data_IF_193917162334
#
_entry.id   IF_193917162334
#
_cell.length_a   1.000
_cell.length_b   1.000
_cell.length_c   1.000
_cell.angle_alpha   90.00
_cell.angle_beta   90.00
_cell.angle_gamma   90.00
#
_symmetry.space_group_name_H-M   'P 1'
#
loop_
_entity.id
_entity.type
_entity.pdbx_description
1 polymer ?
#
# COMPACT_ATOMS: atom_id res chain seq x y z
N UNK A 1 -16.14 -13.95 12.20
CA UNK A 1 -16.58 -12.98 10.67
C UNK A 1 -17.87 -13.59 9.91
N UNK A 2 -18.19 -15.42 10.52
CA UNK A 2 -19.00 -15.61 9.97
C UNK A 2 -20.65 -15.63 10.67
N UNK A 3 -20.59 -14.74 11.94
CA UNK A 3 -21.73 -14.80 12.52
C UNK A 3 -22.64 -13.67 12.62
N UNK A 4 -22.44 -12.48 11.15
CA UNK A 4 -22.79 -11.11 11.17
C UNK A 4 -23.85 -11.10 9.53
N UNK A 5 -24.74 -10.46 10.05
CA UNK A 5 -25.16 -10.28 8.48
C UNK A 5 -24.07 -9.65 7.53
N UNK A 6 -24.61 -9.94 6.57
CA UNK A 6 -23.17 -8.80 5.41
C UNK A 6 -23.18 -7.05 5.66
N UNK A 7 -24.25 -6.73 5.75
CA UNK A 7 -24.40 -4.93 6.16
C UNK A 7 -23.41 -5.01 7.57
N UNK A 8 -23.84 -5.93 8.81
CA UNK A 8 -23.51 -5.81 10.01
C UNK A 8 -21.62 -6.37 9.87
N UNK A 9 -21.14 -6.56 8.98
CA UNK A 9 -19.72 -7.07 8.71
C UNK A 9 -19.25 -5.87 7.98
N UNK A 10 -19.74 -5.26 7.23
CA UNK A 10 -19.44 -4.51 6.13
C UNK A 10 -18.97 -2.79 7.31
N UNK A 11 -20.16 -2.69 7.93
CA UNK A 11 -20.13 -1.61 8.80
C UNK A 11 -18.63 -1.68 9.80
N UNK A 12 -19.02 -2.79 10.25
CA UNK A 12 -17.68 -3.16 11.39
C UNK A 12 -16.38 -2.99 11.10
N UNK A 13 -16.17 -3.40 9.93
CA UNK A 13 -14.77 -3.16 9.16
C UNK A 13 -14.75 -1.73 8.33
N UNK A 14 -15.96 -0.77 8.07
CA UNK A 14 -15.39 0.51 7.79
C UNK A 14 -15.44 1.54 8.88
N UNK A 15 -15.49 0.81 9.98
CA UNK A 15 -15.36 1.47 11.70
C UNK A 15 -13.86 1.12 11.43
N UNK A 16 -13.10 0.06 11.59
CA UNK A 16 -11.71 -0.23 12.10
C UNK A 16 -11.07 0.21 10.66
N UNK A 17 -11.41 0.40 9.60
CA UNK A 17 -10.36 0.90 8.97
C UNK A 17 -10.57 2.74 9.06
N UNK A 18 -11.58 3.00 9.43
CA UNK A 18 -11.22 4.70 10.07
C UNK A 18 -10.35 4.79 11.09
N UNK A 19 -11.11 4.02 12.08
CA UNK A 19 -9.58 3.87 13.36
C UNK A 19 -8.22 3.14 12.60
N UNK A 20 -7.97 2.80 11.85
CA UNK A 20 -6.42 2.28 11.42
C UNK A 20 -6.39 3.15 10.66
N UNK A 21 -6.51 3.53 10.02
CA UNK A 21 -6.39 4.13 8.54
C UNK A 21 -5.91 5.76 8.71
N UNK A 22 -7.26 6.42 9.25
CA UNK A 22 -7.36 7.82 8.71
C UNK A 22 -6.59 9.06 10.18
N UNK A 23 -6.29 8.35 10.86
CA UNK A 23 -5.21 9.28 11.71
C UNK A 23 -5.94 9.90 12.98
N UNK A 24 -7.52 9.64 13.03
CA UNK A 24 -8.16 9.90 14.18
C UNK A 24 -7.68 9.46 15.46
N UNK A 25 -6.85 8.55 15.85
CA UNK A 25 -6.11 8.44 17.41
C UNK A 25 -4.34 7.80 16.60
N UNK A 26 -3.90 8.73 16.69
CA UNK A 26 -2.10 8.67 16.34
C UNK A 26 -1.68 7.28 16.99
N UNK A 27 -2.40 6.99 18.09
CA UNK A 27 -1.47 5.59 18.72
C UNK A 27 -1.95 4.44 18.44
N UNK A 28 -2.98 4.33 17.76
CA UNK A 28 -4.24 3.59 16.86
C UNK A 28 -4.20 3.09 15.60
N UNK A 29 -3.19 4.07 14.73
CA UNK A 29 -3.29 3.62 13.62
C UNK A 29 -2.28 3.96 12.53
N UNK A 30 -2.20 3.51 11.63
CA UNK A 30 -0.93 2.97 10.97
C UNK A 30 -1.70 3.60 9.06
N UNK A 31 -0.56 4.45 9.16
CA UNK A 31 -1.24 5.37 8.02
C UNK A 31 -0.56 4.89 6.81
N UNK A 32 -1.48 4.84 5.43
CA UNK A 32 -1.26 3.76 4.67
C UNK A 32 -0.65 4.71 3.50
N UNK A 33 0.30 5.76 4.04
CA UNK A 33 1.04 6.45 3.01
C UNK A 33 2.57 6.42 3.15
N UNK A 34 3.54 6.37 1.91
CA UNK A 34 4.34 6.04 2.02
C UNK A 34 6.06 7.71 2.69
N UNK A 35 5.18 8.58 2.75
CA UNK A 35 5.42 9.27 3.20
C UNK A 35 5.19 9.79 4.71
N UNK A 36 4.55 8.92 5.40
CA UNK A 36 4.66 8.58 6.47
C UNK A 36 5.30 7.89 7.41
N UNK A 37 6.43 7.03 6.61
CA UNK A 37 6.92 5.81 6.86
C UNK A 37 8.40 6.40 6.26
N UNK A 38 8.46 6.98 5.51
CA UNK A 38 9.83 7.63 4.68
C UNK A 38 10.12 8.84 4.91
N UNK A 39 11.62 9.10 4.99
CA UNK A 39 12.06 10.49 5.20
C UNK A 39 12.13 11.05 6.28
N UNK A 40 11.42 12.52 6.46
CA UNK A 40 11.13 12.94 7.59
C UNK A 40 9.41 12.71 8.43
N UNK A 41 9.38 11.59 7.69
CA UNK A 41 7.81 11.39 8.16
C UNK A 41 6.80 12.68 7.77
N UNK A 42 6.73 13.31 6.98
CA UNK A 42 6.03 14.47 6.48
C UNK A 42 5.07 13.83 5.67
N UNK A 43 3.64 14.02 5.88
CA UNK A 43 2.76 13.83 4.62
C UNK A 43 3.23 14.51 3.26
N UNK A 44 3.35 14.33 1.89
CA UNK A 44 2.95 14.63 0.96
C UNK A 44 4.50 15.57 0.93
N UNK A 45 5.66 14.79 1.21
CA UNK A 45 6.70 15.18 1.14
C UNK A 45 7.39 14.41 -0.31
N UNK A 46 9.20 14.07 -0.35
CA UNK A 46 9.92 13.55 -2.01
C UNK A 46 8.94 11.86 -1.92
N UNK A 47 8.20 11.02 -1.55
CA UNK A 47 8.10 10.41 -1.58
C UNK A 47 6.65 10.63 -2.77
N UNK A 48 6.12 11.44 -2.72
CA UNK A 48 4.80 12.26 -3.31
C UNK A 48 5.29 12.32 -4.99
N UNK A 49 6.43 13.09 -4.50
CA UNK A 49 6.52 13.48 -6.28
C UNK A 49 7.47 12.50 -7.04
N UNK A 50 8.11 11.19 -6.37
CA UNK A 50 8.70 10.22 -6.83
C UNK A 50 7.78 9.23 -7.52
N UNK A 51 6.25 9.33 -7.31
CA UNK A 51 4.97 8.62 -7.30
C UNK A 51 4.54 8.55 -8.80
N UNK A 52 4.55 10.45 -8.26
CA UNK A 52 4.08 11.12 -9.87
C UNK A 52 4.82 10.82 -10.83
N UNK A 53 5.79 10.81 -10.70
CA UNK A 53 6.84 10.43 -11.84
C UNK A 53 6.77 8.90 -12.49
N UNK A 54 6.46 8.54 -11.46
CA UNK A 54 6.58 6.57 -11.87
C UNK A 54 5.00 6.38 -12.38
N UNK A 55 4.15 7.25 -11.86
CA UNK A 55 2.71 7.17 -12.52
C UNK A 55 2.75 7.49 -13.77
N UNK A 56 3.33 8.49 -14.12
CA UNK A 56 3.89 9.70 -15.79
C UNK A 56 4.48 8.83 -16.74
N UNK A 57 5.24 7.74 -16.38
CA UNK A 57 5.99 6.45 -16.88
C UNK A 57 5.13 5.70 -17.22
N UNK A 58 4.26 5.44 -16.36
CA UNK A 58 3.23 4.13 -16.54
C UNK A 58 1.97 5.11 -17.81
N UNK A 59 1.69 5.98 -17.83
CA UNK A 59 0.47 6.44 -18.21
C UNK A 59 -0.57 6.71 -17.34
N UNK A 60 -0.23 6.46 -16.27
CA UNK A 60 -1.26 6.71 -15.28
C UNK A 60 -1.54 7.86 -14.86
N UNK A 61 -3.12 8.13 -14.75
CA UNK A 61 -3.31 9.63 -14.55
C UNK A 61 -4.78 9.20 -13.44
N UNK A 62 -4.30 10.04 -11.98
CA UNK A 62 -5.29 9.78 -10.55
C UNK A 62 -6.25 10.37 -11.76
N UNK A 63 -7.73 10.27 -11.39
CA UNK A 63 -9.20 10.46 -11.50
C UNK A 63 -9.38 11.77 -10.43
N UNK A 64 -9.38 12.69 -11.05
CA UNK A 64 -10.17 13.77 -10.00
C UNK A 64 -10.89 13.66 -8.99
N UNK A 65 -11.48 12.61 -8.79
CA UNK A 65 -12.57 12.34 -8.03
C UNK A 65 -12.10 11.19 -7.06
N UNK A 66 -11.36 11.03 -6.87
CA UNK A 66 -9.46 9.92 -5.99
C UNK A 66 -9.14 10.92 -5.35
N UNK A 67 -9.11 11.26 -4.14
CA UNK A 67 -8.46 12.36 -3.26
C UNK A 67 -7.11 11.39 -2.96
N UNK A 68 -7.24 10.46 -2.97
CA UNK A 68 -5.80 9.81 -2.38
C UNK A 68 -4.49 10.28 -2.86
N UNK A 69 -3.28 10.62 -2.41
CA UNK A 69 -2.01 11.22 -2.84
C UNK A 69 -1.14 9.75 -3.68
N UNK A 70 -0.61 10.28 -4.80
CA UNK A 70 0.14 9.21 -5.19
C UNK A 70 1.15 7.99 -4.55
N UNK A 71 1.22 8.14 -3.12
CA UNK A 71 2.31 7.74 -1.91
C UNK A 71 0.99 6.87 -1.37
N UNK A 72 -0.21 6.78 -1.96
CA UNK A 72 -0.87 6.05 -0.86
C UNK A 72 -1.02 4.33 -1.19
N UNK A 73 -0.60 3.67 -0.49
CA UNK A 73 -0.62 1.86 -0.64
C UNK A 73 -1.49 1.87 -1.69
N UNK A 74 -2.67 1.71 -2.03
CA UNK A 74 -3.73 1.58 -3.11
C UNK A 74 -3.08 1.83 -4.74
N UNK A 75 -2.52 3.46 -4.93
CA UNK A 75 -2.00 4.10 -5.73
C UNK A 75 -0.57 2.94 -6.36
N UNK A 76 0.13 2.88 -5.09
CA UNK A 76 1.33 2.03 -5.38
C UNK A 76 1.12 0.82 -6.11
N UNK A 77 -0.17 -0.28 -5.43
CA UNK A 77 -0.37 -1.64 -5.86
C UNK A 77 -0.84 -1.31 -7.05
N UNK A 78 -1.93 -0.13 -7.16
CA UNK A 78 -2.18 -0.04 -8.92
C UNK A 78 -0.63 0.06 -9.37
N UNK A 79 -0.09 0.89 -9.70
CA UNK A 79 1.22 1.12 -10.15
C UNK A 79 1.76 -0.14 -10.45
N UNK A 80 2.33 -0.54 -9.95
CA UNK A 80 2.85 -2.21 -9.76
C UNK A 80 2.16 -2.90 -10.37
N UNK A 81 1.00 -3.11 -10.50
CA UNK A 81 0.64 -3.97 -11.23
C UNK A 81 0.13 -3.36 -12.49
N UNK A 82 0.09 -2.60 -12.98
CA UNK A 82 0.13 -1.97 -14.66
C UNK A 82 1.73 -1.56 -15.29
N UNK A 83 2.51 -1.50 -14.09
CA UNK A 83 3.99 -1.72 -14.39
C UNK A 83 4.43 -3.43 -14.84
N UNK A 84 3.83 -4.60 -14.23
CA UNK A 84 3.84 -6.03 -14.26
C UNK A 84 3.34 -6.17 -15.69
N UNK A 85 1.72 -5.65 -15.92
CA UNK A 85 1.16 -5.48 -17.19
C UNK A 85 1.62 -5.03 -18.39
N UNK A 86 2.69 -4.02 -18.08
CA UNK A 86 3.71 -3.85 -19.27
C UNK A 86 4.97 -4.44 -19.26
N UNK A 87 5.11 -4.98 -18.78
CA UNK A 87 6.46 -5.57 -18.58
C UNK A 87 7.84 -4.68 -18.57
N UNK A 88 7.54 -3.48 -18.04
CA UNK A 88 8.51 -2.58 -17.61
C UNK A 88 9.08 -2.49 -16.33
N UNK A 89 9.98 -3.40 -16.62
CA UNK A 89 10.82 -3.96 -15.18
C UNK A 89 11.79 -3.23 -14.04
N UNK A 90 12.31 -2.02 -15.44
CA UNK A 90 12.81 -1.06 -14.40
C UNK A 90 11.67 -0.28 -13.31
N UNK A 91 11.03 -0.24 -13.73
CA UNK A 91 9.41 0.72 -13.20
C UNK A 91 9.16 -0.67 -11.89
N UNK A 92 8.69 -1.67 -12.33
CA UNK A 92 8.81 -2.62 -11.09
C UNK A 92 9.54 -2.00 -9.99
N UNK A 93 11.03 -2.93 -9.99
CA UNK A 93 12.38 -2.29 -9.42
C UNK A 93 11.65 -0.77 -8.48
N UNK A 94 11.31 -0.13 -8.94
CA UNK A 94 11.63 1.52 -8.64
C UNK A 94 10.38 1.73 -7.82
N UNK A 95 9.29 0.93 -8.49
CA UNK A 95 8.01 0.95 -7.10
C UNK A 95 8.01 -0.07 -5.95
N UNK A 96 8.79 -1.50 -6.06
CA UNK A 96 9.01 -2.20 -5.18
C UNK A 96 10.25 -1.16 -3.95
N UNK A 97 11.40 -0.50 -4.46
CA UNK A 97 12.09 0.11 -3.55
C UNK A 97 10.91 1.62 -2.96
N UNK A 98 9.81 2.46 -3.71
CA UNK A 98 9.40 2.97 -2.95
C UNK A 98 8.18 2.49 -1.86
N UNK A 99 8.05 0.80 -1.82
CA UNK A 99 7.05 0.59 -1.19
C UNK A 99 7.73 -0.74 -0.31
N UNK A 100 9.23 -0.19 0.28
CA UNK A 100 9.81 -0.37 1.41
C UNK A 100 9.52 -0.42 2.89
N UNK A 101 8.48 0.69 2.86
CA UNK A 101 7.78 1.10 4.03
C UNK A 101 6.35 -0.04 4.14
N UNK A 102 6.20 -0.85 3.55
CA UNK A 102 5.24 -1.46 3.41
C UNK A 102 5.17 -2.67 4.29
N UNK A 103 6.68 -3.11 4.70
CA UNK A 103 6.67 -4.16 5.71
C UNK A 103 6.72 -3.44 6.91
N UNK A 104 7.47 -2.03 7.53
CA UNK A 104 6.88 -1.48 9.00
C UNK A 104 5.13 -1.63 9.18
N UNK A 105 4.74 -1.15 8.16
CA UNK A 105 3.14 -0.73 8.22
C UNK A 105 2.27 -2.04 8.39
N UNK A 106 3.10 -3.01 7.98
CA UNK A 106 2.00 -4.28 8.00
C UNK A 106 2.18 -4.93 9.47
N UNK A 107 3.71 -4.98 10.50
CA UNK A 107 3.74 -5.08 11.53
C UNK A 107 3.09 -4.08 12.09
N UNK A 108 2.97 -2.87 12.05
CA UNK A 108 2.08 -1.83 12.76
C UNK A 108 0.29 -2.51 12.44
N UNK A 109 0.38 -2.56 11.74
CA UNK A 109 -1.33 -2.65 11.87
C UNK A 109 -1.63 -4.36 11.86
N UNK A 110 -0.55 -5.12 12.29
CA UNK A 110 -0.48 -6.50 12.94
C UNK A 110 -1.04 -6.11 14.11
N UNK A 111 0.06 -5.20 15.32
CA UNK A 111 0.30 -5.07 16.25
C UNK A 111 -1.55 -4.40 16.94
N UNK A 112 -1.95 -3.82 15.84
CA UNK A 112 -3.51 -3.05 15.79
C UNK A 112 -4.50 -3.54 15.80
N UNK A 113 -4.36 -4.65 15.08
CA UNK A 113 -5.92 -5.21 14.64
C UNK A 113 -5.30 -6.58 14.94
N UNK A 114 -4.09 -7.31 15.01
CA UNK A 114 -4.27 -8.59 15.51
C UNK A 114 -4.53 -9.56 14.36
N UNK A 115 -5.62 -10.78 15.15
CA UNK A 115 -6.81 -11.63 14.83
C UNK A 115 -7.80 -11.09 13.48
N UNK A 116 -7.62 -9.55 13.23
CA UNK A 116 -9.15 -9.01 12.63
C UNK A 116 -8.65 -8.90 11.56
N UNK A 117 -9.63 -8.53 10.61
CA UNK A 117 -9.51 -8.48 8.92
C UNK A 117 -7.59 -8.17 8.67
N UNK A 118 -7.88 -6.74 8.70
CA UNK A 118 -6.32 -6.17 8.29
C UNK A 118 -5.45 -6.64 9.36
N UNK A 119 -5.60 -7.24 10.43
CA UNK A 119 -3.74 -7.68 10.24
C UNK A 119 -3.97 -9.13 10.05
N UNK A 120 -4.72 -10.29 9.62
CA UNK A 120 -4.60 -11.54 9.06
C UNK A 120 -3.97 -10.62 7.20
N UNK A 121 -4.49 -9.68 6.75
CA UNK A 121 -4.27 -9.00 5.15
C UNK A 121 -2.35 -8.49 5.69
N UNK A 122 -2.21 -7.90 6.91
CA UNK A 122 -1.12 -7.65 6.64
C UNK A 122 0.45 -8.62 6.76
N UNK A 123 -0.25 -10.00 6.93
CA UNK A 123 0.34 -11.35 6.46
C UNK A 123 0.56 -11.60 4.75
N UNK A 124 -0.48 -11.32 4.81
CA UNK A 124 -0.48 -11.87 3.18
C UNK A 124 0.37 -10.74 2.35
N UNK A 125 0.22 -9.55 2.11
CA UNK A 125 0.74 -8.69 1.55
C UNK A 125 2.09 -8.59 1.19
N UNK A 126 3.42 -8.65 2.59
CA UNK A 126 4.57 -8.69 2.37
C UNK A 126 4.99 -10.07 1.43
N UNK A 127 4.29 -10.79 1.39
CA UNK A 127 4.46 -12.31 0.69
C UNK A 127 4.06 -12.08 -0.10
N UNK A 128 3.20 -11.15 -0.63
CA UNK A 128 2.93 -10.95 -2.35
C UNK A 128 4.03 -10.83 -2.61
N UNK A 129 4.48 -9.42 -2.32
CA UNK A 129 5.50 -8.81 -2.72
C UNK A 129 6.86 -9.37 -2.73
N UNK A 130 6.86 -9.91 -2.00
CA UNK A 130 8.16 -10.83 -2.04
C UNK A 130 8.18 -12.16 -3.48
N UNK A 131 7.55 -12.22 -3.49
CA UNK A 131 7.20 -12.92 -4.64
C UNK A 131 7.13 -12.07 -6.36
N UNK A 132 6.64 -10.84 -6.22
CA UNK A 132 7.02 -9.97 -7.41
C UNK A 132 8.75 -10.04 -7.49
N UNK A 133 8.98 -9.71 -6.03
CA UNK A 133 10.80 -9.21 -6.34
C UNK A 133 11.47 -10.49 -6.52
N UNK A 134 11.40 -12.25 -6.00
CA UNK A 134 11.34 -13.08 -6.67
C UNK A 134 11.32 -13.46 -8.19
N UNK A 135 10.48 -13.32 -8.65
CA UNK A 135 9.65 -13.62 -9.80
C UNK A 135 10.62 -12.54 -10.83
N UNK A 136 10.90 -11.07 -10.84
CA UNK A 136 11.42 -10.60 -11.45
C UNK A 136 12.57 -10.10 -11.44
N UNK A 137 13.38 -11.01 -9.83
CA UNK A 137 15.02 -11.13 -10.23
C UNK A 137 15.04 -12.46 -11.10
N UNK A 138 14.29 -13.09 -11.38
CA UNK A 138 14.24 -14.54 -12.33
C UNK A 138 13.85 -14.10 -13.68
N UNK A 139 13.61 -12.59 -13.84
CA UNK A 139 13.23 -12.73 -15.57
C UNK A 139 14.21 -11.35 -15.88
N UNK A 140 14.97 -10.91 -14.68
CA UNK A 140 16.36 -10.22 -15.66
C UNK A 140 17.20 -10.77 -15.82
N UNK A 141 17.35 -12.11 -15.34
CA UNK A 141 18.77 -12.69 -16.13
C UNK A 141 18.49 -13.20 -17.69
N UNK A 142 17.60 -13.58 -17.83
CA UNK A 142 17.22 -13.88 -19.27
C UNK A 142 17.37 -12.68 -20.56
#
# INVERSE_FOLDING_TARGET
LSEGTEEEVTVALQRRYTTLFEGVFPRRCALPYASAWQGSGRLYDAPVARMQNLLQTLGMELAQENHEPPDHLAVQLAALAQALRQARWATVQALLVEMDWVAPFCRAMARLDGEGYYGVMAEVLPAALARVSIGYGTGQEE
#
